data_IF_544787498517
#
_entry.id   IF_544787498517
#
_cell.length_a   1.000
_cell.length_b   1.000
_cell.length_c   1.000
_cell.angle_alpha   90.00
_cell.angle_beta   90.00
_cell.angle_gamma   90.00
#
_symmetry.space_group_name_H-M   'P 1'
#
loop_
_entity.id
_entity.type
_entity.pdbx_description
1 polymer ?
#
# COMPACT_ATOMS: atom_id res chain seq x y z
N UNK A 1 11.73 5.42 2.47
CA UNK A 1 10.15 4.94 1.91
C UNK A 1 8.79 5.14 2.90
N UNK A 2 8.01 5.11 1.74
CA UNK A 2 6.16 5.72 2.52
C UNK A 2 5.94 4.73 2.30
N UNK A 3 5.18 4.07 3.16
CA UNK A 3 3.79 3.81 2.92
C UNK A 3 2.46 3.73 3.32
N UNK A 4 1.25 3.30 3.21
CA UNK A 4 -0.19 3.00 3.70
C UNK A 4 -0.26 1.64 3.64
N UNK A 5 -1.60 1.41 5.04
CA UNK A 5 -2.06 0.30 4.79
C UNK A 5 -3.25 0.31 5.56
N UNK A 6 -4.05 -0.41 5.35
CA UNK A 6 -5.61 -0.53 6.44
C UNK A 6 -5.02 -1.23 7.72
N UNK A 7 -5.71 -0.92 8.69
CA UNK A 7 -6.42 -1.54 10.02
C UNK A 7 -7.15 -2.85 9.15
N UNK A 8 -6.55 -4.05 9.51
CA UNK A 8 -7.31 -5.29 9.44
C UNK A 8 -8.44 -5.52 10.08
N UNK A 9 -8.21 -4.71 11.52
CA UNK A 9 -9.64 -4.99 12.53
C UNK A 9 -9.06 -3.35 13.12
N UNK A 10 -10.40 -2.98 14.11
CA UNK A 10 -10.54 -2.07 14.58
C UNK A 10 -9.13 -1.96 15.98
N UNK A 11 -8.54 -0.99 16.24
CA UNK A 11 -7.26 -1.24 17.15
C UNK A 11 -7.57 -0.12 17.99
N UNK A 12 -7.52 -0.90 19.19
CA UNK A 12 -7.48 -0.35 20.69
C UNK A 12 -6.13 0.86 21.08
N UNK A 13 -6.52 2.28 21.59
CA UNK A 13 -5.40 2.74 21.79
C UNK A 13 -3.99 1.76 22.36
N UNK A 14 -4.29 0.89 23.51
CA UNK A 14 -3.32 0.22 23.68
C UNK A 14 -2.79 -0.62 22.54
N UNK A 15 -3.32 -1.64 21.40
CA UNK A 15 -2.76 -2.29 20.14
C UNK A 15 -2.09 -0.83 19.14
N UNK A 16 -2.10 0.35 19.33
CA UNK A 16 -1.02 1.26 18.83
C UNK A 16 0.13 1.29 19.54
N UNK A 17 0.08 1.60 21.26
CA UNK A 17 0.76 1.74 22.13
C UNK A 17 2.03 0.29 21.79
N UNK A 18 1.39 -0.57 21.63
CA UNK A 18 1.93 -2.03 21.29
C UNK A 18 2.82 -2.05 20.37
N UNK A 19 2.44 -1.49 19.19
CA UNK A 19 2.92 -1.12 17.41
C UNK A 19 3.97 -0.28 18.14
N UNK A 20 4.20 0.77 18.70
CA UNK A 20 4.99 1.59 18.97
C UNK A 20 6.12 1.37 19.26
N UNK A 21 5.97 0.46 20.87
CA UNK A 21 7.24 0.13 22.00
C UNK A 21 7.95 -1.16 20.56
N UNK A 22 6.82 -2.09 19.88
CA UNK A 22 7.70 -2.76 19.29
C UNK A 22 8.45 -2.33 17.83
N UNK A 23 7.74 -1.19 17.21
CA UNK A 23 8.62 -0.53 16.63
C UNK A 23 10.08 0.31 16.89
N UNK A 24 9.59 0.70 17.98
CA UNK A 24 10.72 1.82 18.30
C UNK A 24 12.15 0.87 18.74
N UNK A 25 11.70 -0.30 19.26
CA UNK A 25 12.75 -1.41 20.01
C UNK A 25 13.62 -1.76 18.56
N UNK A 26 12.88 -2.53 17.52
CA UNK A 26 13.26 -3.06 16.41
C UNK A 26 13.85 -1.32 15.22
N UNK A 27 13.39 -0.75 15.56
CA UNK A 27 13.93 0.35 14.39
C UNK A 27 15.65 1.15 15.44
N UNK A 28 15.53 1.29 16.42
CA UNK A 28 16.72 1.69 16.90
C UNK A 28 17.97 0.93 17.00
N UNK A 29 17.83 -0.59 16.92
CA UNK A 29 19.07 -1.38 16.88
C UNK A 29 19.72 -1.53 15.38
N UNK A 30 18.57 -0.77 14.56
CA UNK A 30 18.91 -1.42 13.13
C UNK A 30 19.19 0.10 12.52
N UNK A 31 19.18 1.29 13.60
CA UNK A 31 19.45 2.70 12.52
C UNK A 31 18.51 2.84 12.02
N UNK A 32 17.26 2.41 11.80
CA UNK A 32 15.70 3.09 11.25
C UNK A 32 14.91 4.37 12.12
N UNK A 33 14.72 5.15 11.23
CA UNK A 33 13.94 6.54 11.98
C UNK A 33 12.84 6.50 10.97
N UNK A 34 12.09 6.98 11.63
CA UNK A 34 10.51 7.87 10.73
C UNK A 34 9.69 8.01 11.65
N UNK A 35 8.07 8.00 11.10
CA UNK A 35 6.78 8.34 11.90
C UNK A 35 5.98 7.52 11.53
N UNK A 36 4.91 7.44 12.31
CA UNK A 36 3.79 6.82 12.56
C UNK A 36 2.73 7.20 12.23
N UNK A 37 1.58 7.70 11.31
CA UNK A 37 0.43 8.20 11.58
C UNK A 37 -0.78 7.50 11.58
N UNK A 38 -1.49 7.36 12.70
CA UNK A 38 -3.28 6.67 12.64
C UNK A 38 -4.07 7.67 12.34
N UNK A 39 -4.71 7.37 11.36
CA UNK A 39 -5.97 8.43 11.18
C UNK A 39 -7.07 7.78 10.29
N UNK A 40 -8.20 7.15 11.11
CA UNK A 40 -9.56 6.76 10.51
C UNK A 40 -9.08 4.86 11.32
N UNK A 41 -9.46 4.33 9.78
CA UNK A 41 -8.56 2.68 9.82
C UNK A 41 -7.17 2.38 9.14
N UNK A 42 -6.73 3.86 8.75
CA UNK A 42 -5.54 3.79 7.86
C UNK A 42 -4.17 4.13 9.27
N UNK A 43 -3.00 3.32 8.72
CA UNK A 43 -1.72 3.29 8.57
C UNK A 43 -1.03 4.71 7.32
N UNK A 44 -0.56 5.64 7.90
CA UNK A 44 0.75 6.21 7.45
C UNK A 44 2.09 5.96 7.94
N UNK A 45 3.12 5.57 7.09
CA UNK A 45 4.14 5.38 7.23
C UNK A 45 5.59 5.91 6.40
N UNK A 46 6.05 6.40 7.28
CA UNK A 46 7.54 6.88 7.00
C UNK A 46 8.53 6.22 7.53
N UNK A 47 9.59 5.39 6.81
CA UNK A 47 10.64 4.89 7.25
C UNK A 47 11.95 5.05 6.44
N UNK A 48 12.79 5.30 7.32
CA UNK A 48 14.37 5.98 6.58
C UNK A 48 15.52 5.24 7.38
N UNK A 49 16.11 5.10 6.43
CA UNK A 49 17.46 3.90 6.83
C UNK A 49 18.19 3.24 5.88
N UNK A 50 19.34 2.24 6.14
CA UNK A 50 20.20 1.87 5.40
C UNK A 50 18.67 0.50 4.13
N UNK A 51 19.16 0.55 2.53
CA UNK A 51 17.84 0.45 2.08
C UNK A 51 17.45 -1.20 2.26
N UNK A 52 18.76 -1.98 2.37
CA UNK A 52 18.28 -3.66 2.37
C UNK A 52 17.37 -3.62 3.99
N UNK A 53 17.85 -3.12 4.94
CA UNK A 53 16.79 -3.08 6.27
C UNK A 53 15.76 -2.51 6.46
N UNK A 54 15.51 -1.20 5.40
CA UNK A 54 13.71 -1.05 5.03
C UNK A 54 13.25 -1.99 4.51
N UNK A 55 14.02 -2.59 2.85
CA UNK A 55 13.44 -3.67 2.16
C UNK A 55 12.88 -4.93 3.21
N UNK A 56 13.81 -4.98 4.57
CA UNK A 56 13.70 -6.26 5.61
C UNK A 56 12.67 -6.07 6.09
N UNK A 57 12.45 -4.68 6.95
CA UNK A 57 11.44 -4.50 7.86
C UNK A 57 9.73 -4.61 6.99
N UNK A 58 10.12 -3.71 5.50
CA UNK A 58 8.66 -4.08 4.72
C UNK A 58 7.86 -5.25 4.77
N UNK A 59 8.92 -6.39 3.66
CA UNK A 59 8.72 -7.39 3.13
C UNK A 59 8.79 -8.24 4.24
N UNK A 60 9.64 -8.33 4.90
CA UNK A 60 9.35 -9.99 6.06
C UNK A 60 8.83 -9.24 7.65
N UNK A 61 8.45 -8.42 7.72
CA UNK A 61 7.47 -7.78 8.54
C UNK A 61 6.28 -7.27 8.41
N UNK A 62 6.12 -5.76 8.09
CA UNK A 62 4.43 -5.19 7.78
C UNK A 62 3.95 -5.83 6.93
N UNK A 63 4.52 -6.73 5.69
CA UNK A 63 3.53 -7.03 4.69
C UNK A 63 2.79 -8.24 4.99
N UNK A 64 3.12 -8.96 6.11
CA UNK A 64 2.97 -10.56 6.57
C UNK A 64 2.15 -10.45 7.46
N UNK A 65 2.77 -8.88 8.43
CA UNK A 65 1.83 -8.38 9.47
C UNK A 65 0.27 -8.56 9.69
N UNK A 66 -0.80 -9.62 10.30
CA UNK A 66 -2.23 -10.17 10.31
C UNK A 66 -2.72 -8.46 10.80
N UNK A 67 -1.80 -7.28 11.33
CA UNK A 67 -2.44 -6.18 12.14
C UNK A 67 -2.97 -5.43 10.67
N UNK A 68 -2.35 -5.82 9.61
CA UNK A 68 -2.66 -4.23 8.22
C UNK A 68 -3.22 -5.48 7.45
N UNK A 69 -3.86 -4.74 6.38
CA UNK A 69 -4.45 -4.98 4.98
C UNK A 69 -4.12 -3.76 4.23
N UNK A 70 -3.85 -4.25 3.07
CA UNK A 70 -4.23 -3.44 1.76
C UNK A 70 -2.75 -2.85 2.05
N UNK A 71 -1.65 -2.86 1.81
CA UNK A 71 -0.45 -2.40 2.28
C UNK A 71 0.25 -2.20 0.84
N UNK A 72 0.25 -0.68 1.08
CA UNK A 72 0.46 0.00 -0.80
C UNK A 72 2.00 0.63 -0.26
N UNK A 73 2.89 0.46 -0.93
CA UNK A 73 4.05 1.37 -0.81
C UNK A 73 3.86 2.47 -2.04
N UNK A 74 3.83 3.98 -1.44
CA UNK A 74 3.70 5.03 -1.88
C UNK A 74 5.12 5.48 -2.59
N UNK A 75 5.86 5.12 -2.19
CA UNK A 75 7.35 6.10 -2.47
C UNK A 75 8.61 4.94 -1.97
N UNK A 76 9.48 4.70 -2.71
CA UNK A 76 10.95 4.47 -2.11
C UNK A 76 12.10 5.13 -2.79
N UNK A 77 12.65 5.77 -2.48
CA UNK A 77 14.19 6.37 -2.98
C UNK A 77 15.28 5.78 -2.02
N UNK A 78 16.12 6.23 -2.92
CA UNK A 78 17.30 5.72 -2.71
C UNK A 78 18.23 6.89 -2.52
N UNK A 79 19.23 6.91 -2.06
CA UNK A 79 20.51 8.07 -2.27
C UNK A 79 20.15 9.25 -1.71
N UNK A 80 19.31 9.32 -0.50
CA UNK A 80 18.48 10.60 -0.24
C UNK A 80 19.68 10.84 0.91
N UNK A 81 20.34 12.08 0.57
CA UNK A 81 21.56 12.75 1.29
C UNK A 81 20.84 12.58 3.01
N UNK A 82 20.28 13.28 3.16
CA UNK A 82 19.30 13.92 4.71
C UNK A 82 17.96 13.27 4.97
N UNK A 83 18.01 13.01 6.26
CA UNK A 83 16.78 12.26 6.44
C UNK A 83 15.81 13.26 7.26
N UNK A 84 14.64 12.55 7.02
CA UNK A 84 13.61 13.89 7.73
C UNK A 84 13.22 14.12 8.96
N UNK A 85 13.81 12.66 9.57
CA UNK A 85 13.40 12.72 11.05
C UNK A 85 14.65 11.29 11.71
N UNK A 86 15.51 12.45 11.12
CA UNK A 86 17.38 12.04 11.87
C UNK A 86 16.89 11.18 13.43
N UNK A 87 16.23 12.06 14.43
CA UNK A 87 16.18 11.64 16.08
C UNK A 87 15.05 11.08 16.32
N UNK A 88 14.22 10.74 15.45
CA UNK A 88 13.08 9.80 15.65
C UNK A 88 13.17 8.09 15.35
N UNK A 89 13.45 7.45 15.91
CA UNK A 89 13.52 5.89 16.18
C UNK A 89 11.78 5.08 15.29
N UNK A 90 11.13 6.00 15.97
CA UNK A 90 9.86 5.87 15.63
C UNK A 90 9.00 6.98 16.06
N UNK A 91 8.00 7.86 15.68
CA UNK A 91 7.14 8.58 16.37
C UNK A 91 5.51 8.20 16.17
N UNK A 92 4.78 8.30 17.00
CA UNK A 92 3.69 7.62 16.44
C UNK A 92 2.52 8.66 16.64
N UNK A 93 2.04 9.41 15.88
CA UNK A 93 0.54 10.26 15.44
C UNK A 93 -0.66 9.46 15.10
N UNK A 94 -1.43 9.51 17.04
CA UNK A 94 -2.32 8.85 16.66
C UNK A 94 -3.55 9.53 16.57
N UNK A 95 -3.82 10.09 15.88
CA UNK A 95 -5.03 11.37 15.05
C UNK A 95 -6.27 10.93 15.78
N UNK A 96 -6.99 9.62 16.00
CA UNK A 96 -8.09 9.15 16.18
C UNK A 96 -8.19 9.07 17.64
N UNK A 97 -7.35 9.79 18.42
CA UNK A 97 -7.16 9.95 19.80
C UNK A 97 -6.96 11.00 20.43
N UNK A 98 -6.49 11.68 19.58
CA UNK A 98 -5.81 13.17 20.08
C UNK A 98 -6.60 14.38 19.54
N UNK A 99 -7.35 14.63 20.12
CA UNK A 99 -8.29 16.02 19.87
C UNK A 99 -8.07 17.26 19.24
N UNK A 100 -7.07 17.19 19.40
CA UNK A 100 -5.83 18.95 20.02
C UNK A 100 -5.06 19.37 18.48
N UNK A 101 -4.55 18.06 18.49
CA UNK A 101 -3.67 17.95 17.34
C UNK A 101 -3.42 18.90 15.54
N UNK A 102 -4.67 18.69 15.14
CA UNK A 102 -4.81 18.90 13.83
C UNK A 102 -6.02 19.54 13.66
N UNK A 103 -6.74 20.52 13.09
CA UNK A 103 -7.83 20.96 12.33
C UNK A 103 -8.37 19.59 11.56
N UNK A 104 -9.88 19.51 11.57
CA UNK A 104 -10.66 18.43 11.42
C UNK A 104 -10.46 18.93 9.46
N UNK A 105 -10.76 20.06 9.19
CA UNK A 105 -10.24 20.10 7.51
C UNK A 105 -9.25 19.55 7.07
N UNK A 106 -8.04 19.28 8.06
CA UNK A 106 -6.82 18.72 7.85
C UNK A 106 -7.07 16.92 7.26
N UNK A 107 -7.36 16.67 8.84
CA UNK A 107 -7.55 15.37 8.95
C UNK A 107 -8.49 15.00 7.50
N UNK A 108 -9.78 15.15 6.98
CA UNK A 108 -10.51 14.95 6.12
C UNK A 108 -10.06 15.06 4.91
N UNK A 109 -9.17 16.18 4.73
CA UNK A 109 -8.23 15.79 3.60
C UNK A 109 -7.42 15.39 3.20
N UNK A 110 -6.38 14.99 4.37
CA UNK A 110 -5.58 13.50 4.35
C UNK A 110 -6.26 11.77 4.09
N UNK A 111 -7.57 11.95 4.96
CA UNK A 111 -7.86 10.96 4.63
C UNK A 111 -8.51 10.93 3.07
N UNK A 112 -9.04 11.82 2.66
CA UNK A 112 -9.60 11.72 1.47
C UNK A 112 -8.20 11.79 -0.08
N UNK A 113 -7.33 12.01 0.66
CA UNK A 113 -6.13 12.19 -0.32
C UNK A 113 -5.51 10.09 -0.67
N UNK A 114 -5.92 9.63 0.68
CA UNK A 114 -5.43 8.31 0.81
C UNK A 114 -6.38 7.40 0.23
N UNK A 115 -7.39 7.82 0.64
CA UNK A 115 -8.96 7.01 0.04
C UNK A 115 -8.61 7.12 -2.29
N UNK A 116 -8.43 8.41 -2.10
CA UNK A 116 -7.67 8.30 -3.46
C UNK A 116 -6.66 7.88 -3.99
N UNK A 117 -5.67 7.38 -3.11
CA UNK A 117 -4.78 6.56 -3.79
C UNK A 117 -4.49 5.59 -3.50
N UNK A 118 -5.45 4.76 -2.50
CA UNK A 118 -5.99 3.83 -2.59
C UNK A 118 -6.99 3.10 -3.91
N UNK A 119 -8.21 4.03 -4.52
CA UNK A 119 -8.49 4.22 -5.73
C UNK A 119 -7.46 3.78 -6.61
N UNK A 120 -6.76 4.74 -7.00
CA UNK A 120 -5.89 4.48 -7.64
C UNK A 120 -5.02 3.30 -8.11
N UNK A 121 -4.53 2.97 -7.09
CA UNK A 121 -3.90 1.66 -6.72
C UNK A 121 -4.65 0.47 -7.28
N UNK A 122 -5.63 0.42 -6.63
CA UNK A 122 -6.67 -0.98 -7.39
C UNK A 122 -6.82 -0.32 -9.25
N UNK A 123 -6.75 0.23 -9.72
CA UNK A 123 -7.27 0.42 -10.86
C UNK A 123 -5.89 0.57 -12.16
N UNK A 124 -4.64 0.76 -11.42
CA UNK A 124 -3.53 0.88 -11.75
C UNK A 124 -2.68 0.05 -12.27
N UNK A 125 -2.32 -0.36 -13.46
CA UNK A 125 -1.78 -1.19 -14.09
C UNK A 125 -0.18 -0.96 -12.62
N UNK A 126 0.13 -2.77 -12.62
CA UNK A 126 1.50 -2.94 -11.69
C UNK A 126 2.89 -2.07 -12.52
N UNK A 127 2.79 -2.47 -13.48
CA UNK A 127 4.28 -1.26 -14.29
C UNK A 127 3.92 0.22 -14.03
N UNK A 128 2.60 0.50 -13.95
CA UNK A 128 2.45 2.06 -13.59
C UNK A 128 2.78 2.43 -12.15
N UNK A 129 2.49 1.55 -11.12
CA UNK A 129 2.33 1.84 -9.71
C UNK A 129 3.97 1.64 -9.17
N UNK A 130 4.78 0.94 -10.42
CA UNK A 130 6.36 -0.02 -9.97
C UNK A 130 7.27 1.57 -10.13
N UNK A 131 6.35 1.98 -11.14
CA UNK A 131 7.05 3.74 -11.77
C UNK A 131 6.91 4.43 -10.64
N UNK A 132 5.40 4.60 -10.01
CA UNK A 132 5.07 5.89 -9.31
C UNK A 132 5.84 5.52 -7.63
N UNK A 133 5.99 4.64 -7.46
CA UNK A 133 6.67 3.84 -6.56
C UNK A 133 8.31 4.23 -6.11
N UNK A 134 8.80 4.56 -7.24
CA UNK A 134 10.69 5.09 -7.56
C UNK A 134 10.33 6.23 -7.22
N UNK A 135 9.21 7.20 -7.89
CA UNK A 135 9.50 8.39 -8.03
C UNK A 135 9.64 8.62 -9.42
N UNK A 136 9.43 7.88 -10.11
CA UNK A 136 9.23 8.48 -11.81
C UNK A 136 7.56 8.95 -12.11
N UNK A 137 7.39 9.79 -12.72
CA UNK A 137 6.27 10.30 -13.42
C UNK A 137 5.92 9.78 -14.43
N UNK A 138 4.76 8.57 -14.78
CA UNK A 138 4.65 7.77 -15.68
C UNK A 138 3.96 8.25 -16.87
N UNK A 139 3.80 9.67 -16.92
CA UNK A 139 3.55 10.52 -18.09
C UNK A 139 4.77 10.95 -19.11
N UNK A 140 5.72 11.49 -18.08
CA UNK A 140 6.94 11.72 -18.45
C UNK A 140 8.02 10.65 -18.97
N UNK A 141 7.47 9.35 -18.66
CA UNK A 141 8.31 8.22 -19.26
C UNK A 141 8.26 8.42 -21.02
N UNK A 142 9.48 8.17 -21.71
CA UNK A 142 9.76 8.03 -23.12
C UNK A 142 9.08 6.77 -23.39
N UNK A 143 8.26 6.45 -24.39
CA UNK A 143 7.70 5.33 -25.04
C UNK A 143 9.22 4.45 -25.33
N UNK A 144 8.68 3.15 -25.35
CA UNK A 144 9.46 2.23 -25.53
C UNK A 144 8.94 1.14 -26.87
N UNK A 145 10.31 0.81 -27.45
CA UNK A 145 9.60 -0.30 -28.26
C UNK A 145 10.24 -1.20 -27.73
N UNK A 146 8.81 -2.69 -27.34
CA UNK A 146 9.20 -3.95 -27.16
C UNK A 146 8.75 -4.60 -28.03
N UNK A 147 9.14 -5.88 -27.81
CA UNK A 147 8.35 -7.19 -28.46
C UNK A 147 7.69 -7.26 -27.52
N UNK A 148 6.39 -8.02 -27.79
CA UNK A 148 5.22 -8.09 -26.54
C UNK A 148 4.36 -9.66 -27.06
N UNK A 149 3.78 -10.27 -26.56
CA UNK A 149 2.92 -11.01 -26.43
C UNK A 149 1.65 -10.84 -26.54
N UNK A 150 0.48 -10.92 -27.58
CA UNK A 150 -1.13 -10.37 -26.81
C UNK A 150 -1.40 -11.94 -26.75
N UNK A 151 -2.12 -12.16 -25.65
CA UNK A 151 -3.05 -13.29 -25.89
C UNK A 151 -4.93 -12.73 -25.63
N UNK A 152 -5.77 -13.50 -25.96
CA UNK A 152 -7.02 -13.47 -26.11
C UNK A 152 -7.84 -14.23 -25.67
N UNK A 153 -8.40 -14.55 -24.29
CA UNK A 153 -8.75 -15.72 -24.19
C UNK A 153 -10.83 -15.40 -24.20
N UNK A 154 -11.51 -15.99 -23.84
CA UNK A 154 -12.83 -16.01 -24.14
C UNK A 154 -13.59 -16.98 -23.31
N UNK A 155 -14.33 -16.75 -22.22
CA UNK A 155 -15.51 -18.09 -22.00
C UNK A 155 -16.16 -18.57 -22.86
N UNK A 156 -16.66 -19.66 -23.29
CA UNK A 156 -17.06 -20.29 -24.49
C UNK A 156 -18.84 -20.30 -23.52
N UNK A 157 -19.64 -19.86 -24.47
CA UNK A 157 -21.43 -19.90 -24.11
C UNK A 157 -21.18 -18.83 -23.36
N UNK A 158 -20.34 -17.72 -22.74
CA UNK A 158 -20.53 -16.55 -21.76
C UNK A 158 -22.33 -16.40 -21.98
N UNK A 159 -22.44 -16.09 -23.16
CA UNK A 159 -23.97 -15.32 -23.37
C UNK A 159 -25.22 -16.13 -22.92
N UNK A 160 -24.91 -17.25 -22.81
CA UNK A 160 -25.75 -18.49 -22.37
C UNK A 160 -26.10 -18.40 -20.85
N UNK A 161 -24.46 -18.25 -20.55
CA UNK A 161 -24.12 -18.14 -18.91
C UNK A 161 -24.92 -17.33 -18.11
N UNK A 162 -24.85 -15.61 -18.96
CA UNK A 162 -24.94 -13.95 -18.71
C UNK A 162 -27.04 -14.65 -18.66
N UNK A 163 -27.59 -15.38 -19.28
CA UNK A 163 -28.72 -14.95 -19.13
C UNK A 163 -29.74 -16.03 -18.19
N UNK A 164 -28.97 -16.83 -17.34
CA UNK A 164 -29.06 -18.04 -16.71
C UNK A 164 -28.81 -17.96 -15.54
N UNK A 165 -27.53 -17.37 -15.38
CA UNK A 165 -27.07 -17.07 -13.87
C UNK A 165 -27.69 -15.99 -13.03
N UNK A 166 -27.19 -15.81 -11.90
CA UNK A 166 -27.85 -15.04 -10.84
C UNK A 166 -26.69 -13.65 -11.08
N UNK A 167 -26.74 -12.51 -11.15
CA UNK A 167 -25.39 -11.57 -11.25
C UNK A 167 -24.26 -11.94 -10.09
N UNK A 168 -24.25 -12.33 -9.03
CA UNK A 168 -23.38 -12.65 -8.34
C UNK A 168 -22.70 -13.39 -8.37
N UNK A 169 -23.31 -15.12 -9.15
CA UNK A 169 -22.54 -16.23 -9.55
C UNK A 169 -21.83 -16.32 -11.12
N UNK A 170 -22.42 -14.93 -11.91
CA UNK A 170 -21.79 -14.27 -13.29
C UNK A 170 -20.44 -13.50 -12.92
N UNK A 171 -20.48 -12.93 -12.07
CA UNK A 171 -19.29 -12.01 -11.43
C UNK A 171 -18.68 -12.94 -11.09
N UNK A 172 -18.66 -13.52 -10.23
CA UNK A 172 -18.08 -14.69 -9.28
C UNK A 172 -17.18 -15.76 -10.52
N UNK A 173 -18.00 -16.28 -11.70
CA UNK A 173 -17.40 -16.68 -12.84
C UNK A 173 -16.42 -15.93 -13.84
N UNK A 174 -16.69 -14.54 -13.85
CA UNK A 174 -15.85 -13.88 -14.50
C UNK A 174 -14.19 -13.24 -14.24
N UNK A 175 -14.74 -13.18 -12.42
CA UNK A 175 -13.62 -12.97 -11.69
C UNK A 175 -12.56 -13.97 -11.78
N UNK A 176 -12.76 -15.18 -11.38
CA UNK A 176 -12.41 -16.80 -11.57
C UNK A 176 -11.06 -17.11 -13.14
N UNK A 177 -11.99 -16.66 -14.10
CA UNK A 177 -11.38 -16.60 -15.01
C UNK A 177 -10.43 -15.64 -15.29
N UNK A 178 -10.87 -14.14 -15.05
CA UNK A 178 -9.68 -13.75 -14.61
C UNK A 178 -8.85 -13.87 -14.16
N UNK A 179 -8.79 -14.52 -12.65
CA UNK A 179 -7.86 -14.71 -12.14
C UNK A 179 -6.99 -15.68 -12.59
N UNK A 180 -7.66 -16.74 -13.40
CA UNK A 180 -7.07 -18.12 -13.95
C UNK A 180 -5.61 -17.42 -14.58
N UNK A 181 -6.27 -16.74 -16.05
CA UNK A 181 -5.57 -15.57 -16.98
C UNK A 181 -4.37 -15.25 -16.35
N UNK A 182 -4.52 -14.74 -15.49
CA UNK A 182 -3.85 -13.90 -14.76
C UNK A 182 -1.95 -14.77 -14.28
N UNK A 183 -2.92 -15.47 -13.19
CA UNK A 183 -1.94 -16.74 -12.73
C UNK A 183 -1.17 -17.18 -13.78
N UNK A 184 -1.51 -17.37 -14.84
CA UNK A 184 -1.12 -18.31 -16.00
C UNK A 184 0.07 -17.44 -17.04
N UNK A 185 -0.52 -16.04 -17.16
CA UNK A 185 0.27 -15.02 -17.78
C UNK A 185 1.79 -14.29 -16.87
N UNK A 186 1.54 -14.39 -15.55
CA UNK A 186 2.40 -13.45 -14.65
C UNK A 186 3.60 -14.35 -14.60
N UNK A 187 3.49 -15.87 -14.63
CA UNK A 187 4.82 -16.78 -14.44
C UNK A 187 6.00 -17.02 -15.60
#
# INVERSE_FOLDING_TARGET
MFYVSRFSRPLSKSDIEQIHSSAVRYNNQRGITGILVCLGDTFFQVLEGKRATIDELYYKRIVPDNRHSDVICLKSESGVSQRMFPEWDMRVFDLNHETEALPMAFRQTLSALLESHYTIAQYTQPSVLKMLEKGVNPAAAKPQKKHITVLFSDIIGFSQFAERLRSDDLIDLVNRHAQICIEQVSR
#
